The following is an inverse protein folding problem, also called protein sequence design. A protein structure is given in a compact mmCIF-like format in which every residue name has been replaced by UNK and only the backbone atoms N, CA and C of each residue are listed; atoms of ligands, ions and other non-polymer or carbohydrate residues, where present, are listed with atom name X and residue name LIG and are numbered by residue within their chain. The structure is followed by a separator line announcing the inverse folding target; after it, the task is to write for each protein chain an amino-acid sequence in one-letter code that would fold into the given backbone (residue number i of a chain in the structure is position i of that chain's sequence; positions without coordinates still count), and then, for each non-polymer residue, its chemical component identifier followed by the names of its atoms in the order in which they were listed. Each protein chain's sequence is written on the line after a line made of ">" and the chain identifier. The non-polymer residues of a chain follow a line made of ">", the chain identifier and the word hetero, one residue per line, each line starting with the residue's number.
data_IF_120203171021
#
_entry.id   IF_120203171021
#
_cell.length_a   1.000
_cell.length_b   1.000
_cell.length_c   1.000
_cell.angle_alpha   90.00
_cell.angle_beta   90.00
_cell.angle_gamma   90.00
#
_symmetry.space_group_name_H-M   'P 1'
#
loop_
_entity.id
_entity.type
_entity.pdbx_description
1 polymer ?
#
# COMPACT_ATOMS: atom_id res chain seq x y z
N UNK A 1 -3.91 4.73 2.99
CA UNK A 1 -4.73 4.56 2.40
C UNK A 1 -5.59 3.31 3.11
N UNK A 2 -6.85 3.57 3.49
CA UNK A 2 -7.81 2.89 3.85
C UNK A 2 -9.49 3.09 3.27
N UNK A 3 -9.69 1.85 3.07
CA UNK A 3 -11.20 1.98 2.24
C UNK A 3 -12.45 1.86 3.17
N UNK A 4 -12.18 2.13 4.70
CA UNK A 4 -13.32 2.43 5.73
C UNK A 4 -12.54 2.02 7.07
N UNK A 5 -13.38 2.53 8.47
CA UNK A 5 -12.81 2.21 9.60
C UNK A 5 -12.90 0.98 9.82
N UNK A 6 -12.26 0.17 10.39
CA UNK A 6 -12.03 -1.09 11.06
C UNK A 6 -13.61 -1.08 11.84
N UNK A 7 -14.25 -2.08 12.21
CA UNK A 7 -15.00 -2.53 12.84
C UNK A 7 -14.15 -2.47 14.39
N UNK A 8 -15.01 -2.55 15.41
CA UNK A 8 -14.30 -1.99 17.01
C UNK A 8 -13.35 -3.94 16.89
N UNK A 9 -12.42 -4.02 17.67
CA UNK A 9 -11.52 -5.03 17.89
C UNK A 9 -11.01 -5.77 16.16
N UNK A 10 -11.12 -5.57 14.94
CA UNK A 10 -10.55 -5.95 14.00
C UNK A 10 -9.21 -5.67 13.68
N UNK A 11 -8.26 -7.01 13.77
CA UNK A 11 -6.83 -6.61 13.37
C UNK A 11 -6.77 -6.34 12.31
N UNK A 12 -5.45 -5.03 12.00
CA UNK A 12 -5.33 -4.18 11.58
C UNK A 12 -3.72 -4.64 11.29
N UNK A 13 -3.52 -5.13 9.57
CA UNK A 13 -2.41 -5.18 9.16
C UNK A 13 -1.81 -3.99 8.46
N UNK A 14 -1.11 -2.89 8.79
CA UNK A 14 -0.41 -1.85 8.60
C UNK A 14 0.51 -2.59 7.45
N UNK A 15 0.64 -1.87 6.07
CA UNK A 15 1.90 -2.55 5.22
C UNK A 15 2.66 -0.66 4.68
N UNK A 16 3.76 -0.95 5.09
CA UNK A 16 4.47 0.48 4.72
C UNK A 16 5.21 0.05 3.14
N UNK A 17 4.59 0.75 2.22
CA UNK A 17 5.14 0.13 0.58
C UNK A 17 5.21 1.34 0.11
N UNK A 18 5.61 1.17 -1.16
CA UNK A 18 5.50 1.98 -2.39
C UNK A 18 5.98 1.49 -3.65
N UNK A 19 4.72 2.19 -4.82
CA UNK A 19 4.29 1.62 -6.00
C UNK A 19 5.72 1.68 -6.89
N UNK A 20 6.98 1.89 -6.76
CA UNK A 20 8.14 1.93 -7.67
C UNK A 20 9.03 0.86 -6.95
N UNK A 21 8.40 -0.04 -6.36
CA UNK A 21 9.51 -1.17 -5.18
C UNK A 21 9.21 -2.60 -6.03
N UNK A 22 10.30 -2.77 -6.40
CA UNK A 22 10.05 -4.50 -7.02
C UNK A 22 9.59 -5.08 -5.81
N UNK A 23 10.25 -5.06 -4.35
CA UNK A 23 9.99 -5.85 -3.80
C UNK A 23 8.57 -5.82 -3.06
N UNK A 24 7.92 -4.36 -3.19
CA UNK A 24 6.37 -4.40 -2.94
C UNK A 24 5.36 -5.24 -4.14
N UNK A 25 6.24 -5.27 -5.50
CA UNK A 25 5.33 -6.03 -6.24
C UNK A 25 5.21 -7.45 -5.66
N UNK A 26 6.85 -8.29 -5.18
CA UNK A 26 6.63 -9.38 -4.58
C UNK A 26 5.65 -9.60 -3.31
N UNK A 27 5.46 -8.89 -2.99
CA UNK A 27 4.68 -8.41 -1.27
C UNK A 27 3.15 -8.71 -2.02
N UNK A 28 2.08 -8.41 -3.15
CA UNK A 28 0.89 -9.15 -3.65
C UNK A 28 0.23 -9.98 -3.58
N UNK A 29 0.79 -10.78 -4.24
CA UNK A 29 0.59 -12.33 -3.60
C UNK A 29 0.26 -12.80 -2.20
N UNK A 30 1.36 -12.34 -1.23
CA UNK A 30 0.85 -12.37 0.13
C UNK A 30 -0.46 -11.46 0.70
N UNK A 31 -0.37 -10.31 0.09
CA UNK A 31 -1.37 -9.79 0.45
C UNK A 31 -2.95 -10.09 -0.09
N UNK A 32 -2.83 -10.74 -1.33
CA UNK A 32 -3.84 -10.99 -1.55
C UNK A 32 -4.37 -12.15 -1.67
N UNK A 33 -3.52 -13.37 -0.88
CA UNK A 33 -3.84 -14.40 -0.22
C UNK A 33 -4.15 -14.38 1.45
N UNK A 34 -3.79 -13.06 1.81
CA UNK A 34 -4.47 -12.65 3.37
C UNK A 34 -5.81 -12.51 3.44
N UNK A 35 -6.26 -11.74 2.34
CA UNK A 35 -7.44 -11.08 1.99
C UNK A 35 -8.45 -12.05 2.31
N UNK A 36 -7.71 -12.90 0.69
CA UNK A 36 -8.71 -14.24 0.36
C UNK A 36 -9.05 -15.12 1.51
N UNK A 37 -8.17 -15.34 2.75
CA UNK A 37 -8.12 -15.79 3.52
C UNK A 37 -9.00 -15.32 5.09
N UNK A 38 -8.85 -13.87 5.01
CA UNK A 38 -9.58 -13.15 6.23
C UNK A 38 -10.72 -12.42 5.71
N UNK A 39 -10.87 -12.10 4.73
CA UNK A 39 -11.87 -10.96 4.25
C UNK A 39 -11.96 -9.89 5.12
N UNK A 40 -13.11 -9.93 5.54
CA UNK A 40 -13.53 -8.73 6.58
C UNK A 40 -12.77 -8.98 7.95
N UNK A 41 -12.62 -10.31 8.09
CA UNK A 41 -11.53 -10.43 9.31
C UNK A 41 -10.09 -9.88 10.14
N UNK A 42 -9.35 -8.85 8.95
CA UNK A 42 -8.43 -8.50 8.71
C UNK A 42 -8.33 -7.54 8.08
N UNK A 43 -8.43 -6.11 8.63
CA UNK A 43 -8.40 -5.33 7.41
C UNK A 43 -6.39 -4.85 7.35
N UNK A 44 -6.22 -4.79 5.83
CA UNK A 44 -5.48 -3.99 5.03
C UNK A 44 -5.60 -2.78 4.84
N UNK A 45 -4.57 -1.79 5.34
CA UNK A 45 -3.41 -0.72 5.50
C UNK A 45 -2.52 -0.49 4.31
N UNK A 46 -2.70 0.35 3.30
CA UNK A 46 -1.62 0.51 2.93
C UNK A 46 -0.90 1.62 3.55
N UNK A 47 0.13 1.68 3.81
CA UNK A 47 1.03 2.89 3.89
C UNK A 47 1.89 3.48 3.44
N UNK A 48 2.43 4.71 3.06
CA UNK A 48 3.23 5.01 1.77
C UNK A 48 4.24 5.38 2.30
N UNK A 49 5.79 4.84 1.71
CA UNK A 49 6.81 4.76 2.45
C UNK A 49 7.64 5.32 1.00
N UNK A 50 7.29 6.58 -0.12
CA UNK A 50 8.48 6.57 -0.96
C UNK A 50 9.78 6.81 -0.75
N UNK A 51 10.63 6.29 -1.26
CA UNK A 51 12.27 5.84 -0.93
C UNK A 51 12.67 7.01 -1.93
N UNK A 52 13.54 7.64 -1.23
CA UNK A 52 14.48 9.23 -2.53
C UNK A 52 14.89 8.41 -3.37
N UNK A 53 15.51 7.15 -3.28
CA UNK A 53 15.85 6.41 -4.75
C UNK A 53 15.03 6.21 -5.64
N UNK A 54 13.55 6.23 -5.48
CA UNK A 54 12.68 5.74 -6.56
C UNK A 54 12.32 7.13 -6.94
N UNK A 55 12.41 7.60 -8.03
CA UNK A 55 12.28 8.74 -8.88
C UNK A 55 10.43 9.12 -9.04
N UNK A 56 9.81 8.06 -8.74
CA UNK A 56 8.27 8.66 -9.41
C UNK A 56 8.06 7.63 -8.27
N UNK A 57 8.16 7.51 -6.84
CA UNK A 57 7.21 6.68 -5.97
C UNK A 57 6.39 7.89 -5.26
N UNK A 58 7.12 9.16 -4.84
CA UNK A 58 6.06 9.62 -4.09
C UNK A 58 4.99 10.68 -5.03
N UNK A 59 5.14 10.65 -6.34
CA UNK A 59 4.12 11.04 -7.52
C UNK A 59 2.93 9.76 -7.27
N UNK A 60 3.51 8.69 -7.22
CA UNK A 60 2.70 7.31 -7.20
C UNK A 60 1.76 6.50 -6.19
N UNK A 61 2.44 7.51 -4.74
CA UNK A 61 2.01 7.56 -3.75
C UNK A 61 0.94 8.28 -3.74
N UNK A 62 0.75 9.69 -3.88
CA UNK A 62 -0.52 10.53 -4.05
C UNK A 62 -1.76 10.07 -5.11
N UNK A 63 -0.59 9.51 -6.59
CA UNK A 63 -2.07 8.79 -7.67
C UNK A 63 -2.79 7.45 -6.94
N UNK A 64 -2.37 6.93 -6.25
CA UNK A 64 -2.49 5.70 -5.08
C UNK A 64 -3.98 6.13 -4.16
N UNK A 65 -3.65 7.47 -3.04
CA UNK A 65 -5.24 8.51 -2.87
C UNK A 65 -5.59 8.94 -3.85
N UNK A 66 -5.66 9.23 -4.81
CA UNK A 66 -6.39 9.14 -5.79
C UNK A 66 -7.51 8.65 -5.99
N UNK A 67 -6.75 7.64 -6.60
CA UNK A 67 -7.77 6.11 -6.86
C UNK A 67 -8.48 5.53 -5.79
N UNK A 68 -8.29 6.19 -4.54
CA UNK A 68 -8.84 5.78 -3.35
C UNK A 68 -9.94 6.73 -3.60
N UNK A 69 -9.95 8.08 -3.55
CA UNK A 69 -10.99 8.97 -3.66
C UNK A 69 -12.34 8.45 -4.63
N UNK A 70 -11.33 7.80 -5.51
CA UNK A 70 -12.32 7.42 -7.02
C UNK A 70 -12.96 6.23 -6.25
N UNK A 71 -12.67 5.70 -5.54
CA UNK A 71 -13.21 3.93 -5.05
C UNK A 71 -12.59 2.65 -5.37
N UNK A 72 -11.46 2.94 -6.00
CA UNK A 72 -10.18 2.08 -6.85
C UNK A 72 -8.98 2.01 -6.51
N UNK A 73 -8.93 1.75 -5.21
CA UNK A 73 -7.33 2.31 -3.97
C UNK A 73 -5.82 0.83 -4.43
N UNK A 74 -7.43 -0.46 -4.22
CA UNK A 74 -6.51 -0.99 -4.35
C UNK A 74 -6.28 -2.06 -5.61
N UNK A 75 -7.32 -1.79 -6.53
CA UNK A 75 -6.98 -1.86 -7.88
C UNK A 75 -6.19 -1.56 -8.93
N UNK A 76 -5.42 0.26 -8.08
CA UNK A 76 -4.97 0.72 -8.82
C UNK A 76 -3.63 0.54 -8.21
N UNK A 77 -3.61 0.18 -6.71
CA UNK A 77 -2.05 -0.44 -6.38
C UNK A 77 -1.55 -1.61 -6.97
N UNK A 78 -2.41 -2.72 -7.22
CA UNK A 78 -2.02 -4.06 -7.98
C UNK A 78 -1.61 -3.83 -9.35
N UNK A 79 -2.71 -2.47 -10.19
CA UNK A 79 -2.02 -2.48 -11.54
C UNK A 79 -0.34 -1.60 -12.05
N UNK A 80 -0.22 -1.08 -10.83
CA UNK A 80 0.71 0.02 -10.85
C UNK A 80 1.99 -0.89 -10.04
N UNK A 81 1.66 -1.67 -9.17
CA UNK A 81 2.86 -2.53 -8.85
C UNK A 81 3.56 -3.58 -10.01
N UNK A 82 2.20 -4.08 -10.25
CA UNK A 82 2.61 -4.77 -11.47
C UNK A 82 3.13 -4.84 -12.58
N UNK A 83 3.41 -3.44 -13.21
CA UNK A 83 4.14 -2.44 -13.77
C UNK A 83 4.66 -1.53 -13.68
N UNK A 84 6.15 -1.83 -12.68
CA UNK A 84 6.76 -1.25 -12.25
C UNK A 84 7.79 -0.46 -12.93
N UNK A 85 8.21 -1.28 -13.79
CA UNK A 85 9.17 -0.77 -15.00
C UNK A 85 8.40 -0.20 -16.16
N UNK A 86 7.19 -0.08 -16.27
CA UNK A 86 6.25 0.72 -17.25
C UNK A 86 6.86 2.14 -16.53
N UNK A 87 6.23 2.45 -14.96
CA UNK A 87 6.54 3.59 -14.04
C UNK A 87 7.93 4.09 -14.37
N UNK A 88 8.97 3.03 -14.02
CA UNK A 88 10.06 3.78 -14.32
C UNK A 88 10.87 4.01 -15.54
N UNK A 89 10.58 3.42 -17.06
CA UNK A 89 9.88 4.26 -17.71
C UNK A 89 9.69 5.41 -18.34
N UNK A 90 7.89 5.61 -17.90
CA UNK A 90 7.36 6.56 -18.29
C UNK A 90 7.28 7.97 -17.52
N UNK A 91 6.95 7.03 -16.33
CA UNK A 91 7.19 8.42 -14.70
C UNK A 91 5.32 8.50 -14.53
N UNK A 92 5.12 9.91 -14.71
CA UNK A 92 3.96 10.56 -14.16
C UNK A 92 2.51 10.15 -15.22
N UNK A 93 3.05 10.40 -16.70
CA UNK A 93 2.15 9.56 -17.83
C UNK A 93 1.66 8.79 -17.79
N UNK A 94 2.53 7.65 -17.19
CA UNK A 94 1.70 6.02 -16.65
C UNK A 94 1.06 6.32 -15.79
N UNK A 95 1.24 6.89 -14.68
CA UNK A 95 0.31 7.00 -13.39
C UNK A 95 -1.08 7.55 -13.76
N UNK A 96 -0.93 8.57 -14.76
CA UNK A 96 -2.46 8.73 -15.35
C UNK A 96 -2.97 7.92 -16.40
N UNK A 97 -2.55 7.20 -17.41
CA UNK A 97 -2.82 6.11 -17.89
C UNK A 97 -3.87 4.98 -17.46
N UNK A 98 -2.90 4.22 -16.47
CA UNK A 98 -3.65 3.26 -15.10
C UNK A 98 -4.93 3.50 -14.93
N UNK A 99 -4.93 4.85 -14.33
CA UNK A 99 -6.27 5.97 -14.22
C UNK A 99 -7.32 5.41 -15.09
N UNK A 100 -7.02 5.54 -16.02
CA UNK A 100 -8.12 5.81 -17.56
C UNK A 100 -8.38 4.69 -18.04
N UNK A 101 -7.17 3.44 -17.69
CA UNK A 101 -7.24 2.00 -18.53
C UNK A 101 -8.22 1.18 -17.04
N UNK A 102 -8.39 1.79 -16.03
CA UNK A 102 -9.56 1.52 -14.47
C UNK A 102 -10.54 1.98 -15.03
N UNK A 103 -10.62 3.25 -15.98
CA UNK A 103 -11.82 4.08 -15.59
C UNK A 103 -12.42 4.80 -15.02
N UNK A 104 -10.86 5.50 -14.12
CA UNK A 104 -11.39 6.46 -13.52
C UNK A 104 -11.63 8.00 -14.07
N UNK A 105 -11.83 8.81 -13.39
CA UNK A 105 -11.51 10.22 -13.99
C UNK A 105 -9.82 10.58 -14.45
N UNK A 106 -9.90 10.58 -15.47
CA UNK A 106 -8.12 10.87 -15.62
C UNK A 106 -7.97 12.25 -15.59
N UNK A 107 -8.73 13.25 -16.20
CA UNK A 107 -8.61 14.55 -16.27
C UNK A 107 -8.48 15.25 -14.36
N UNK A 108 -9.31 14.88 -13.94
CA UNK A 108 -8.98 14.78 -12.59
C UNK A 108 -8.12 14.39 -11.53
N UNK A 109 -7.57 13.29 -11.88
CA UNK A 109 -6.55 12.38 -11.81
C UNK A 109 -5.03 13.27 -11.83
N UNK A 110 -5.00 13.57 -13.21
CA UNK A 110 -4.20 14.24 -13.55
C UNK A 110 -3.96 15.96 -12.59
N UNK A 111 -5.10 16.43 -12.52
CA UNK A 111 -5.13 17.71 -11.44
C UNK A 111 -4.89 17.29 -9.95
N UNK A 112 -5.39 16.34 -9.53
CA UNK A 112 -4.72 15.97 -8.84
C UNK A 112 -3.35 15.79 -8.28
N UNK A 113 -2.66 15.31 -9.30
CA UNK A 113 -0.96 15.31 -8.98
C UNK A 113 -0.50 16.54 -9.25
N UNK A 114 -0.93 17.62 -9.76
CA UNK A 114 -0.49 18.59 -10.23
C UNK A 114 -0.52 19.79 -9.03
N UNK A 115 -2.07 19.71 -8.60
CA UNK A 115 -2.07 20.48 -7.17
C UNK A 115 -2.20 19.85 -5.78
N UNK A 116 -1.04 18.62 -6.12
CA UNK A 116 -0.44 18.11 -4.80
C UNK A 116 -1.48 18.20 -3.67
N UNK A 117 -2.67 17.75 -4.06
CA UNK A 117 -3.61 17.58 -2.66
C UNK A 117 -3.65 16.65 -1.89
N UNK A 118 -2.69 15.32 -2.08
CA UNK A 118 -2.22 14.26 -1.19
C UNK A 118 -1.18 14.20 -0.64
N UNK A 119 -0.53 15.22 -0.63
CA UNK A 119 1.13 15.16 -0.43
C UNK A 119 1.42 15.16 1.14
N UNK A 120 -0.32 15.59 1.74
CA UNK A 120 0.10 15.76 3.48
C UNK A 120 -0.04 14.19 4.27
N UNK A 121 -0.81 13.50 3.32
CA UNK A 121 -0.87 12.46 3.87
C UNK A 121 0.00 11.21 3.55
N UNK A 122 0.47 11.39 2.68
CA UNK A 122 1.81 10.84 2.03
C UNK A 122 2.98 10.98 3.06
N UNK A 123 3.09 12.68 3.07
CA UNK A 123 4.16 13.01 4.78
C UNK A 123 3.63 12.59 5.67
N UNK A 124 2.07 12.09 6.05
CA UNK A 124 2.67 11.75 7.48
C UNK A 124 2.49 10.43 7.54
N UNK A 125 2.31 9.75 6.38
CA UNK A 125 2.21 8.11 7.14
C UNK A 125 3.98 7.68 6.72
N UNK A 126 4.96 8.60 5.43
CA UNK A 126 5.90 8.25 6.06
C UNK A 126 6.61 8.71 6.71
N UNK A 127 6.50 9.86 7.87
CA UNK A 127 6.96 10.41 9.01
C UNK A 127 6.39 9.53 10.54
N UNK A 128 5.54 8.97 10.25
CA UNK A 128 4.81 7.90 11.15
C UNK A 128 5.44 6.51 10.78
N UNK A 129 5.98 5.80 9.41
CA UNK A 129 6.91 4.42 9.66
C UNK A 129 8.48 5.23 10.30
N UNK A 130 8.65 6.59 9.93
CA UNK A 130 10.29 6.97 10.39
C UNK A 130 10.08 6.42 11.67
N UNK A 131 9.23 7.17 12.69
CA UNK A 131 8.64 7.31 13.88
C UNK A 131 9.09 5.83 14.35
N UNK A 132 8.26 4.75 13.59
CA UNK A 132 8.55 3.58 14.34
C UNK A 132 9.93 2.15 13.71
N UNK A 133 10.74 3.07 13.09
CA UNK A 133 11.87 2.57 12.67
C UNK A 133 11.59 1.59 11.33
N UNK A 134 10.60 2.08 10.55
CA UNK A 134 10.55 2.01 9.37
C UNK A 134 11.61 2.15 7.99
N UNK A 135 12.14 1.24 7.90
CA UNK A 135 13.59 1.86 6.68
C UNK A 135 13.44 1.28 5.54
N UNK A 136 12.77 0.94 5.30
CA UNK A 136 12.72 0.03 3.67
C UNK A 136 11.28 -0.40 3.94
N UNK A 137 11.02 -0.94 2.28
CA UNK A 137 9.35 -1.36 1.88
C UNK A 137 9.57 -2.81 1.05
N UNK A 138 8.89 -3.44 1.01
CA UNK A 138 7.74 -3.32 2.90
C UNK A 138 7.88 -4.09 3.41
N UNK A 139 7.54 -2.92 4.52
CA UNK A 139 7.43 -3.54 5.78
C UNK A 139 6.04 -3.53 6.90
N UNK A 140 5.89 -4.63 7.32
CA UNK A 140 4.43 -4.98 7.85
C UNK A 140 4.37 -4.86 9.33
N UNK A 141 3.31 -4.10 9.80
CA UNK A 141 2.88 -4.32 11.22
C UNK A 141 1.61 -4.50 11.33
N UNK A 142 1.62 -5.07 12.45
CA UNK A 142 0.56 -6.08 13.11
C UNK A 142 0.52 -5.92 14.52
N UNK A 143 -0.39 -5.91 15.21
CA UNK A 143 0.13 -6.08 16.72
C UNK A 143 1.24 -5.35 17.83
N UNK A 144 1.41 -4.16 17.09
CA UNK A 144 2.47 -3.56 17.35
C UNK A 144 3.98 -4.59 17.20
N UNK A 145 3.96 -5.40 16.18
CA UNK A 145 5.10 -6.38 15.75
C UNK A 145 5.54 -5.81 14.71
N UNK A 146 6.73 -5.50 14.12
CA UNK A 146 7.36 -5.02 12.93
C UNK A 146 7.89 -5.80 12.26
N UNK A 147 7.38 -6.45 10.93
CA UNK A 147 7.82 -7.03 10.11
C UNK A 147 8.65 -7.08 9.09
N UNK A 148 10.05 -7.22 8.93
CA UNK A 148 10.98 -6.25 7.55
C UNK A 148 10.83 -7.54 6.46
N UNK A 149 10.08 -6.96 5.41
CA UNK A 149 9.87 -7.69 3.86
C UNK A 149 10.75 -7.60 3.22
N UNK A 150 11.55 -6.85 2.83
CA UNK A 150 12.34 -6.56 1.80
C UNK A 150 12.87 -7.99 1.08
N UNK A 151 14.30 -8.18 1.87
CA UNK A 151 15.11 -9.19 0.93
C UNK A 151 14.91 -10.54 1.88
N UNK A 152 13.99 -10.48 3.13
CA UNK A 152 13.52 -11.89 4.00
C UNK A 152 11.81 -12.09 3.92
N UNK A 153 11.37 -12.10 2.55
CA UNK A 153 9.75 -12.11 2.39
C UNK A 153 9.46 -13.47 3.01
N UNK A 154 10.48 -14.65 2.59
CA UNK A 154 10.36 -15.98 3.18
C UNK A 154 9.34 -16.33 4.33
N UNK A 155 8.16 -16.96 4.50
CA UNK A 155 7.65 -17.08 5.97
C UNK A 155 6.94 -15.92 6.63
N UNK A 156 7.07 -14.94 5.84
CA UNK A 156 6.25 -13.29 6.50
C UNK A 156 4.66 -13.34 6.32
N UNK A 157 4.37 -14.25 5.09
CA UNK A 157 2.74 -14.22 5.38
C UNK A 157 2.09 -15.44 6.15
N UNK A 158 2.74 -16.44 6.43
CA UNK A 158 2.53 -17.51 7.54
C UNK A 158 2.83 -16.44 9.14
N UNK A 159 3.83 -15.78 9.33
CA UNK A 159 4.01 -15.66 10.32
C UNK A 159 3.00 -14.08 10.65
N UNK A 160 2.59 -13.45 9.34
CA UNK A 160 1.35 -12.24 9.44
C UNK A 160 0.17 -13.62 10.16
N UNK A 161 -0.13 -14.45 9.28
CA UNK A 161 -1.11 -15.17 9.65
C UNK A 161 -1.68 -15.88 11.22
N UNK A 162 -0.11 -16.31 11.44
CA UNK A 162 -0.15 -16.74 13.05
C UNK A 162 -0.99 -15.70 14.07
N UNK A 163 -0.39 -14.44 13.71
CA UNK A 163 -0.58 -13.43 14.25
C UNK A 163 -1.81 -13.32 14.55
N UNK A 164 -2.52 -12.85 13.12
CA UNK A 164 -4.36 -12.64 12.56
C UNK A 164 -5.00 -13.99 13.53
N UNK A 165 -4.80 -15.12 13.40
CA UNK A 165 -5.27 -16.42 13.90
C UNK A 165 -5.48 -16.47 15.77
N UNK A 166 -4.14 -16.07 16.02
CA UNK A 166 -4.19 -15.58 17.66
C UNK A 166 -4.79 -14.37 18.02
N UNK A 167 -4.98 -13.35 17.82
CA UNK A 167 -5.84 -12.44 17.70
C UNK A 167 -7.46 -12.51 17.77
N UNK A 168 -7.22 -13.23 16.46
CA UNK A 168 -9.19 -13.69 16.84
C UNK A 168 -9.59 -14.29 17.10
N UNK A 169 -8.85 -15.11 17.81
CA UNK A 169 -8.92 -16.49 18.66
C UNK A 169 -9.58 -15.77 19.76
N UNK A 170 -8.29 -15.12 20.63
CA UNK A 170 -8.24 -14.51 21.52
C UNK A 170 -9.86 -12.83 22.08
N UNK A 171 -10.83 -12.85 20.86
CA UNK A 171 -11.81 -12.09 20.79
C UNK A 171 -13.27 -13.32 21.12
N UNK A 172 -12.72 -14.25 21.37
CA UNK A 172 -14.23 -15.31 21.79
C UNK A 172 -14.32 -15.40 23.12
#
# INVERSE_FOLDING_TARGET
>A
MNDASPASGTPVLDVWCELQCPDCRSALDDLRALRARYGDRLELRLRHFPLEKHKHAFAAAQAAEEALEQGKGWEYVEAVLGRVEELDRAGEPFLVEVARELGLDAEEFDTALVDGRHILIVDADQAEGKAIGVTGTPTYVIDGERLDGGKSQEGLRERVAEIVDRLLAGQG
#
